data_IF_318224308530
#
_entry.id   IF_318224308530
#
_cell.length_a   1.000
_cell.length_b   1.000
_cell.length_c   1.000
_cell.angle_alpha   90.00
_cell.angle_beta   90.00
_cell.angle_gamma   90.00
#
_symmetry.space_group_name_H-M   'P 1'
#
loop_
_entity.id
_entity.type
_entity.pdbx_description
1 polymer ?
#
# COMPACT_ATOMS: atom_id res chain seq x y z
N UNK A 1 9.05 13.31 15.24
CA UNK A 1 7.82 12.85 16.08
C UNK A 1 7.96 11.97 15.56
N UNK A 2 8.13 10.68 14.52
CA UNK A 2 8.45 9.62 13.72
C UNK A 2 9.86 9.01 14.55
N UNK A 3 10.96 9.70 14.53
CA UNK A 3 11.78 9.11 15.38
C UNK A 3 11.46 9.11 16.86
N UNK A 4 11.39 9.58 17.51
CA UNK A 4 10.66 9.60 19.38
C UNK A 4 9.82 8.07 19.18
N UNK A 5 9.22 7.49 18.51
CA UNK A 5 8.36 6.51 18.45
C UNK A 5 8.99 5.22 18.40
N UNK A 6 10.51 5.60 17.47
CA UNK A 6 11.73 4.90 17.42
C UNK A 6 12.28 4.15 18.73
N UNK A 7 12.34 5.21 19.48
CA UNK A 7 13.32 5.19 20.94
C UNK A 7 12.60 4.61 21.99
N UNK A 8 11.30 3.13 21.71
CA UNK A 8 10.91 3.00 22.17
C UNK A 8 12.03 1.98 23.16
N UNK A 9 11.98 1.02 24.35
CA UNK A 9 12.65 0.32 25.11
C UNK A 9 13.13 -0.68 23.91
N UNK A 10 14.38 -0.96 24.32
CA UNK A 10 14.91 -2.30 23.21
C UNK A 10 14.12 -3.18 23.43
N UNK A 11 13.27 -3.55 24.26
CA UNK A 11 12.04 -4.75 24.49
C UNK A 11 11.29 -4.53 23.61
N UNK A 12 10.68 -3.47 22.81
CA UNK A 12 9.85 -3.02 22.04
C UNK A 12 10.58 -3.22 20.44
N UNK A 13 11.78 -3.09 20.47
CA UNK A 13 12.29 -3.34 19.33
C UNK A 13 12.56 -5.21 18.85
N UNK A 14 13.07 -5.63 20.46
CA UNK A 14 13.36 -7.42 20.37
C UNK A 14 11.72 -8.02 20.47
N UNK A 15 10.67 -7.50 20.70
CA UNK A 15 9.63 -8.69 20.81
C UNK A 15 9.12 -8.68 19.77
N UNK A 16 9.23 -7.72 18.46
CA UNK A 16 8.40 -7.54 17.21
C UNK A 16 8.13 -8.93 16.98
N UNK A 17 6.91 -9.06 16.94
CA UNK A 17 5.99 -10.54 16.67
C UNK A 17 5.01 -9.96 16.09
N UNK A 18 3.75 -10.77 15.12
CA UNK A 18 2.61 -10.66 14.68
C UNK A 18 1.65 -10.03 15.62
N UNK A 19 1.58 -9.85 16.86
CA UNK A 19 0.85 -9.25 18.08
C UNK A 19 1.35 -8.33 18.25
N UNK A 20 2.73 -8.01 18.66
CA UNK A 20 3.42 -6.35 19.05
C UNK A 20 4.15 -5.49 17.75
N UNK A 21 3.32 -5.00 17.51
CA UNK A 21 3.79 -3.85 16.20
C UNK A 21 3.63 -2.20 16.53
N UNK A 22 4.34 -1.87 15.71
CA UNK A 22 4.14 -0.32 15.82
C UNK A 22 3.06 0.47 14.78
N UNK A 23 1.79 0.16 15.22
CA UNK A 23 0.66 1.16 14.41
C UNK A 23 0.74 1.78 13.44
N UNK A 24 0.14 2.25 12.55
CA UNK A 24 0.13 3.52 12.02
C UNK A 24 -0.58 4.85 12.49
N UNK A 25 0.10 5.75 13.12
CA UNK A 25 -0.60 6.77 13.58
C UNK A 25 -2.00 7.74 12.62
N UNK A 26 -1.66 7.61 11.19
CA UNK A 26 -2.76 8.21 10.33
C UNK A 26 -3.85 7.71 10.38
N UNK A 27 -4.40 6.57 11.20
CA UNK A 27 -5.33 5.94 11.39
C UNK A 27 -6.15 6.35 12.51
N UNK A 28 -5.29 6.96 13.49
CA UNK A 28 -5.76 6.91 15.25
C UNK A 28 -7.32 8.05 14.87
N UNK A 29 -8.15 8.14 15.99
CA UNK A 29 -9.08 8.59 15.84
C UNK A 29 -8.80 9.25 17.38
N UNK A 30 -8.59 10.15 17.11
CA UNK A 30 -8.51 11.30 18.91
C UNK A 30 -9.15 11.85 19.67
N UNK A 31 -10.96 11.35 18.77
CA UNK A 31 -11.80 11.18 19.11
C UNK A 31 -12.70 10.33 20.23
N UNK A 32 -12.32 9.37 19.98
CA UNK A 32 -12.87 8.25 20.32
C UNK A 32 -12.92 8.47 22.49
N UNK A 33 -13.88 8.43 22.41
CA UNK A 33 -13.95 8.24 23.96
C UNK A 33 -13.21 7.42 24.83
N UNK A 34 -13.31 6.00 24.70
CA UNK A 34 -12.26 5.24 25.13
C UNK A 34 -11.25 3.93 24.19
N UNK A 35 -10.18 3.37 24.37
CA UNK A 35 -9.40 2.71 23.21
C UNK A 35 -10.34 1.43 23.13
N UNK A 36 -11.36 1.18 23.67
CA UNK A 36 -12.07 -0.10 23.81
C UNK A 36 -13.41 0.35 22.57
N UNK A 37 -13.41 1.32 22.53
CA UNK A 37 -14.78 1.53 21.72
C UNK A 37 -14.84 1.12 20.15
N UNK A 38 -15.36 0.04 19.48
CA UNK A 38 -15.36 -0.55 18.55
C UNK A 38 -15.34 0.79 17.27
N UNK A 39 -16.64 1.17 17.68
CA UNK A 39 -16.75 2.57 16.47
C UNK A 39 -15.77 3.77 16.26
N UNK A 40 -15.43 4.34 15.39
CA UNK A 40 -14.74 5.68 14.94
C UNK A 40 -15.58 6.72 14.84
N UNK A 41 -15.30 7.81 14.95
CA UNK A 41 -15.94 9.17 14.67
C UNK A 41 -15.28 10.04 13.16
N UNK A 42 -14.52 8.96 13.12
CA UNK A 42 -13.39 9.51 11.42
C UNK A 42 -13.70 9.15 10.45
N UNK A 43 -13.58 9.84 9.53
CA UNK A 43 -14.10 9.45 8.11
C UNK A 43 -12.96 8.83 7.80
N UNK A 44 -13.54 8.22 6.93
CA UNK A 44 -12.89 6.97 5.65
C UNK A 44 -12.01 7.75 4.98
N UNK A 45 -10.54 7.88 4.53
CA UNK A 45 -10.38 8.57 3.01
C UNK A 45 -10.20 7.31 2.47
N UNK A 46 -11.33 7.41 1.08
CA UNK A 46 -11.24 6.34 -0.17
C UNK A 46 -10.45 6.67 -0.85
N UNK A 47 -10.46 8.13 -1.21
CA UNK A 47 -8.85 8.69 -2.11
C UNK A 47 -8.37 10.11 -1.67
N UNK A 48 -7.20 10.10 -2.02
CA UNK A 48 -6.39 11.32 -2.17
C UNK A 48 -4.94 12.00 -2.72
N UNK A 49 -5.11 13.22 -2.98
CA UNK A 49 -4.52 13.52 -3.56
C UNK A 49 -3.02 13.06 -4.01
N UNK A 50 -2.24 12.77 -3.40
CA UNK A 50 -0.84 11.79 -3.03
C UNK A 50 -1.27 10.32 -3.81
N UNK A 51 -2.58 9.77 -3.84
CA UNK A 51 -2.81 8.63 -5.06
C UNK A 51 -2.31 8.82 -6.70
N UNK A 52 -3.45 9.85 -6.65
CA UNK A 52 -3.30 10.91 -8.02
C UNK A 52 -1.85 11.13 -8.55
N UNK A 53 -1.24 11.81 -7.77
CA UNK A 53 0.34 11.97 -7.83
C UNK A 53 0.92 10.90 -8.62
N UNK A 54 0.75 9.74 -8.09
CA UNK A 54 1.47 8.68 -7.64
C UNK A 54 0.97 7.93 -8.83
N UNK A 55 -0.31 7.44 -9.48
CA UNK A 55 -1.07 7.30 -10.76
C UNK A 55 -0.26 7.91 -12.00
N UNK A 56 -0.16 9.64 -12.01
CA UNK A 56 0.15 10.47 -13.22
C UNK A 56 1.56 9.91 -13.25
N UNK A 57 2.47 9.74 -12.23
CA UNK A 57 3.66 9.41 -12.37
C UNK A 57 4.17 7.88 -12.99
N UNK A 58 3.26 6.87 -12.60
CA UNK A 58 2.88 5.95 -13.30
C UNK A 58 2.07 6.04 -14.67
N UNK A 59 1.61 6.72 -14.77
CA UNK A 59 0.65 7.19 -16.22
C UNK A 59 2.06 7.97 -17.42
N UNK A 60 2.75 8.46 -16.83
CA UNK A 60 3.49 9.00 -17.35
C UNK A 60 4.79 8.46 -17.69
N UNK A 61 5.41 7.41 -16.58
CA UNK A 61 6.64 6.74 -17.15
C UNK A 61 6.06 5.29 -17.89
N UNK A 62 5.19 5.61 -18.42
CA UNK A 62 4.70 4.06 -19.32
C UNK A 62 4.51 4.48 -20.35
N UNK A 63 3.78 5.70 -20.38
CA UNK A 63 4.14 6.97 -21.48
C UNK A 63 5.34 7.21 -22.20
N UNK A 64 6.80 6.79 -21.56
CA UNK A 64 7.73 7.14 -21.81
C UNK A 64 8.12 8.67 -21.66
N UNK A 65 7.58 9.37 -21.18
CA UNK A 65 7.32 11.08 -20.37
C UNK A 65 7.43 11.03 -19.11
N UNK A 66 9.35 10.72 -18.92
CA UNK A 66 10.05 10.65 -17.70
C UNK A 66 10.20 11.36 -16.67
N UNK A 67 10.21 12.78 -17.80
CA UNK A 67 10.38 14.19 -16.83
C UNK A 67 8.90 14.52 -16.09
N UNK A 68 7.79 14.12 -16.94
CA UNK A 68 6.38 14.39 -16.24
C UNK A 68 6.52 13.31 -15.19
N UNK A 69 6.59 12.10 -15.53
CA UNK A 69 6.79 11.23 -14.22
C UNK A 69 7.38 11.88 -12.87
N UNK A 70 8.85 12.21 -13.15
CA UNK A 70 9.73 12.53 -12.33
C UNK A 70 8.98 14.11 -11.66
N UNK A 71 8.82 14.57 -11.81
CA UNK A 71 8.17 16.11 -11.41
C UNK A 71 6.98 15.63 -10.63
N UNK A 72 5.62 14.41 -11.08
CA UNK A 72 4.59 14.08 -9.91
C UNK A 72 5.02 13.50 -8.96
N UNK A 73 6.41 12.26 -9.11
CA UNK A 73 6.51 11.90 -7.97
C UNK A 73 7.49 12.45 -7.08
N UNK A 74 8.55 13.42 -7.28
CA UNK A 74 9.14 14.33 -6.76
C UNK A 74 8.09 15.58 -6.31
N UNK A 75 7.25 15.96 -6.75
CA UNK A 75 6.11 16.97 -5.96
C UNK A 75 5.34 16.06 -4.47
N UNK A 76 5.13 14.92 -5.22
CA UNK A 76 4.74 14.11 -3.51
C UNK A 76 5.99 13.74 -2.57
N UNK A 77 7.07 13.52 -3.03
CA UNK A 77 8.28 13.05 -2.16
C UNK A 77 8.67 14.95 -1.46
N UNK A 78 8.82 15.53 -2.61
CA UNK A 78 9.24 16.94 -1.27
C UNK A 78 7.77 16.74 -0.52
N UNK A 79 7.28 16.96 -0.81
CA UNK A 79 5.66 17.02 0.45
C UNK A 79 5.93 16.55 1.32
N UNK A 80 6.50 15.55 1.31
CA UNK A 80 6.68 14.19 2.60
C UNK A 80 7.99 14.46 3.24
N UNK A 81 8.84 15.62 2.91
CA UNK A 81 10.50 15.45 3.59
C UNK A 81 10.23 16.20 4.93
N UNK A 82 11.02 15.98 5.47
CA UNK A 82 11.56 17.12 6.93
C UNK A 82 11.77 18.22 6.26
N UNK A 83 11.39 19.32 6.57
CA UNK A 83 11.64 20.68 6.77
C UNK A 83 12.69 20.77 6.43
N UNK A 84 13.04 21.65 5.01
CA UNK A 84 14.70 22.11 4.85
C UNK A 84 15.59 21.18 3.82
N UNK A 85 14.53 19.68 4.03
CA UNK A 85 15.76 18.53 3.46
C UNK A 85 14.75 17.98 2.00
N UNK A 86 13.85 18.81 1.43
CA UNK A 86 13.31 18.47 0.20
C UNK A 86 14.40 18.30 -0.37
N UNK A 87 15.00 19.11 -0.82
CA UNK A 87 16.00 18.20 -2.34
C UNK A 87 16.75 16.83 -1.97
N UNK A 88 16.72 16.18 -0.71
CA UNK A 88 17.47 15.10 -0.34
C UNK A 88 16.68 13.92 -0.47
N UNK A 89 15.18 14.10 -0.46
CA UNK A 89 14.07 13.58 -1.13
C UNK A 89 14.02 12.74 -2.66
N UNK A 90 14.45 13.91 -3.50
CA UNK A 90 14.36 14.17 -5.13
C UNK A 90 14.68 12.48 -5.58
N UNK A 91 14.32 12.15 -6.21
CA UNK A 91 15.12 10.85 -7.21
C UNK A 91 15.26 11.32 -8.74
N UNK A 92 16.05 11.35 -9.23
CA UNK A 92 16.68 11.39 -10.64
C UNK A 92 16.13 10.25 -11.78
N UNK A 93 16.51 10.33 -12.88
CA UNK A 93 15.46 9.56 -13.98
C UNK A 93 15.94 7.91 -13.80
N UNK A 94 17.32 7.82 -13.26
CA UNK A 94 18.07 6.28 -13.04
C UNK A 94 17.68 5.75 -11.78
N UNK A 95 17.11 6.28 -11.09
CA UNK A 95 16.30 5.89 -9.86
C UNK A 95 14.95 5.49 -10.19
N UNK A 96 13.84 5.62 -11.60
CA UNK A 96 12.71 5.88 -11.92
C UNK A 96 12.68 3.95 -12.28
N UNK A 97 11.65 3.65 -11.98
CA UNK A 97 11.00 2.10 -12.56
C UNK A 97 10.14 2.07 -12.02
N UNK A 98 9.05 1.24 -12.81
CA UNK A 98 8.04 0.30 -12.28
C UNK A 98 8.41 -0.16 -10.46
N UNK A 99 8.97 -1.24 -10.33
CA UNK A 99 9.43 -1.34 -9.22
C UNK A 99 9.68 -0.27 -8.06
N UNK A 100 10.18 0.91 -8.04
CA UNK A 100 10.29 2.15 -7.51
C UNK A 100 8.91 2.48 -7.44
N UNK A 101 8.32 2.66 -8.51
CA UNK A 101 6.92 3.43 -8.30
C UNK A 101 5.58 2.35 -7.15
N UNK A 102 5.70 1.19 -7.27
CA UNK A 102 5.61 0.12 -6.35
C UNK A 102 5.47 0.54 -4.93
N UNK A 103 6.92 0.85 -5.10
CA UNK A 103 7.42 0.81 -3.44
C UNK A 103 7.10 2.00 -3.00
N UNK A 104 7.09 3.27 -3.52
CA UNK A 104 6.32 4.81 -3.32
C UNK A 104 5.12 4.11 -2.58
N UNK A 105 4.30 3.80 -4.02
CA UNK A 105 3.05 3.80 -3.29
C UNK A 105 2.69 2.60 -2.55
N UNK A 106 3.66 1.53 -2.31
CA UNK A 106 3.42 1.15 -0.28
C UNK A 106 4.17 2.10 0.53
N UNK A 107 4.91 2.73 0.85
CA UNK A 107 5.19 3.83 1.51
C UNK A 107 4.06 4.66 1.69
N UNK A 108 3.66 5.36 0.74
CA UNK A 108 2.68 6.42 0.95
C UNK A 108 1.20 5.95 1.21
N UNK A 109 1.02 5.31 1.18
CA UNK A 109 -0.46 4.29 0.76
C UNK A 109 -0.76 3.28 1.92
N UNK A 110 0.15 3.28 2.77
CA UNK A 110 0.32 2.24 3.83
C UNK A 110 -0.63 2.11 4.38
N UNK A 111 -1.62 1.03 4.57
CA UNK A 111 -2.71 0.71 5.20
C UNK A 111 -3.84 1.18 4.83
N UNK A 112 -3.97 1.82 3.17
CA UNK A 112 -5.11 2.31 2.72
C UNK A 112 -5.86 1.30 1.92
N UNK A 113 -5.62 0.05 2.08
CA UNK A 113 -6.36 -1.21 0.99
C UNK A 113 -5.76 -0.82 0.10
N UNK A 114 -4.82 -0.32 -0.63
CA UNK A 114 -4.56 -0.32 -2.21
C UNK A 114 -3.59 -1.47 -2.80
N UNK A 115 -2.35 -1.97 -1.89
CA UNK A 115 -1.37 -2.77 -2.33
C UNK A 115 -1.55 -4.38 -3.34
N UNK A 116 -3.00 -4.74 -2.62
CA UNK A 116 -3.68 -6.07 -3.32
C UNK A 116 -3.59 -5.08 -5.37
N UNK A 117 -4.50 -4.46 -5.27
CA UNK A 117 -4.65 -3.96 -6.59
C UNK A 117 -3.67 -3.38 -7.25
N UNK A 118 -2.70 -2.87 -6.76
CA UNK A 118 -1.20 -2.26 -7.26
C UNK A 118 -0.75 -3.36 -8.22
N UNK A 119 -0.12 -4.48 -6.77
CA UNK A 119 0.24 -5.47 -7.09
C UNK A 119 -0.59 -5.98 -8.33
N UNK A 120 -1.43 -6.71 -8.31
CA UNK A 120 -2.68 -7.23 -9.20
C UNK A 120 -2.49 -6.74 -10.52
N UNK A 121 -2.65 -5.16 -10.84
CA UNK A 121 -2.88 -4.90 -12.54
C UNK A 121 -1.11 -4.40 -12.65
N UNK A 122 -0.75 -4.20 -11.87
CA UNK A 122 0.96 -4.31 -12.65
C UNK A 122 1.43 -6.22 -12.85
N UNK A 123 1.06 -7.07 -12.66
CA UNK A 123 1.04 -8.75 -12.86
C UNK A 123 2.41 -9.12 -11.71
N UNK A 124 2.59 -8.18 -10.65
CA UNK A 124 3.91 -8.39 -9.61
C UNK A 124 3.32 -8.61 -8.39
N UNK A 125 2.13 -9.32 -7.75
CA UNK A 125 0.94 -10.11 -6.86
C UNK A 125 1.85 -11.11 -6.53
N UNK A 126 2.28 -12.24 -7.00
CA UNK A 126 2.93 -13.28 -6.76
C UNK A 126 4.73 -12.61 -6.15
N UNK A 127 5.44 -12.63 -7.07
CA UNK A 127 6.80 -11.87 -7.26
C UNK A 127 6.94 -11.46 -5.95
N UNK A 128 6.00 -9.95 -5.69
CA UNK A 128 6.06 -9.23 -4.61
C UNK A 128 5.93 -9.97 -3.23
N UNK A 129 4.81 -10.71 -3.47
CA UNK A 129 4.29 -11.58 -1.98
C UNK A 129 5.31 -12.26 -1.54
N UNK A 130 6.33 -13.26 -2.19
CA UNK A 130 7.10 -13.77 -2.11
C UNK A 130 8.35 -13.60 -1.32
N UNK A 131 8.90 -12.28 -2.61
CA UNK A 131 9.91 -11.82 -1.96
C UNK A 131 9.75 -11.22 -0.56
N UNK A 132 8.32 -10.01 -0.04
CA UNK A 132 8.48 -9.39 0.85
C UNK A 132 7.42 -10.16 2.01
N UNK A 133 6.67 -11.21 1.82
CA UNK A 133 5.42 -11.94 2.93
C UNK A 133 6.29 -12.92 3.66
N UNK A 134 6.92 -13.16 4.09
CA UNK A 134 7.38 -14.77 4.38
C UNK A 134 6.64 -15.69 4.99
N UNK A 135 5.04 -14.78 5.49
CA UNK A 135 4.54 -16.20 5.60
C UNK A 135 3.60 -16.63 4.52
N UNK A 136 3.15 -15.74 3.68
CA UNK A 136 2.94 -15.92 2.56
C UNK A 136 3.71 -16.76 1.02
N UNK A 137 4.69 -17.02 1.48
CA UNK A 137 6.27 -16.96 0.68
C UNK A 137 5.76 -18.88 0.23
N UNK A 138 5.88 -19.23 -1.07
CA UNK A 138 5.66 -20.14 -1.49
C UNK A 138 3.52 -20.65 -1.45
N UNK A 139 2.93 -20.10 -0.99
CA UNK A 139 2.07 -20.23 -0.68
C UNK A 139 0.97 -19.74 -1.86
N UNK A 140 1.24 -18.21 -2.72
CA UNK A 140 0.79 -17.65 -3.64
C UNK A 140 1.08 -18.37 -4.95
N UNK A 141 -0.27 -18.60 -5.31
CA UNK A 141 -0.09 -19.30 -6.70
C UNK A 141 -1.17 -18.81 -7.67
N UNK A 142 -0.71 -18.44 -9.08
CA UNK A 142 -1.52 -17.87 -10.45
C UNK A 142 -3.15 -17.75 -9.87
N UNK A 143 -3.59 -18.74 -9.77
CA UNK A 143 -5.21 -18.86 -9.44
C UNK A 143 -5.87 -17.70 -8.37
N UNK A 144 -4.99 -17.40 -7.45
CA UNK A 144 -5.36 -16.34 -6.66
C UNK A 144 -4.85 -15.15 -7.10
N UNK A 145 -4.70 -14.48 -8.10
CA UNK A 145 -5.01 -13.55 -8.88
C UNK A 145 -6.69 -13.08 -9.14
N UNK A 146 -7.20 -14.27 -9.29
CA UNK A 146 -8.69 -13.95 -9.00
C UNK A 146 -8.85 -14.66 -7.56
N UNK A 147 -9.66 -13.59 -7.41
CA UNK A 147 -10.87 -14.29 -6.14
C UNK A 147 -11.85 -15.37 -6.23
N UNK A 148 -12.06 -16.07 -5.64
CA UNK A 148 -13.31 -16.77 -5.20
C UNK A 148 -14.88 -16.19 -5.49
N UNK A 149 -15.57 -16.08 -6.33
CA UNK A 149 -16.93 -15.79 -6.46
C UNK A 149 -17.37 -16.22 -5.25
N UNK A 150 -18.40 -15.48 -4.50
CA UNK A 150 -19.09 -15.77 -3.19
C UNK A 150 -20.01 -16.64 -3.67
N UNK A 151 -19.87 -18.09 -2.46
CA UNK A 151 -20.96 -18.93 -2.95
C UNK A 151 -22.47 -18.40 -3.08
N UNK A 152 -22.64 -17.73 -2.09
CA UNK A 152 -24.06 -16.56 -1.82
C UNK A 152 -24.00 -15.81 -3.21
N UNK A 153 -23.52 -15.97 -4.30
CA UNK A 153 -23.81 -14.64 -5.26
C UNK A 153 -24.11 -16.09 -6.14
N UNK A 154 -23.25 -16.93 -6.58
CA UNK A 154 -23.55 -18.31 -7.31
C UNK A 154 -24.77 -18.70 -7.09
N UNK A 155 -25.36 -19.14 -5.72
CA UNK A 155 -26.70 -19.66 -5.16
C UNK A 155 -28.09 -18.65 -5.49
N UNK A 156 -27.24 -17.51 -6.08
CA UNK A 156 -28.46 -16.74 -6.22
C UNK A 156 -28.89 -16.30 -7.63
N UNK A 157 -28.14 -17.04 -8.64
CA UNK A 157 -28.09 -16.31 -10.03
C UNK A 157 -29.02 -17.76 -10.25
N UNK A 158 -29.83 -17.24 -11.93
CA UNK A 158 -30.76 -18.78 -12.21
C UNK A 158 -29.94 -19.07 -13.12
N UNK A 159 -28.86 -18.52 -13.84
CA UNK A 159 -28.30 -19.09 -14.76
C UNK A 159 -26.78 -19.66 -13.93
N UNK A 160 -26.38 -21.09 -14.91
CA UNK A 160 -25.21 -21.20 -14.29
C UNK A 160 -24.05 -20.38 -14.55
N UNK A 161 -23.80 -20.07 -13.22
CA UNK A 161 -22.83 -19.27 -13.11
C UNK A 161 -21.41 -19.76 -12.10
N UNK A 162 -20.19 -20.40 -13.11
CA UNK A 162 -19.34 -21.12 -12.68
C UNK A 162 -18.32 -20.22 -11.83
N UNK A 163 -18.02 -21.16 -11.07
CA UNK A 163 -16.32 -20.47 -10.02
C UNK A 163 -15.16 -19.98 -11.31
N UNK A 164 -14.57 -19.07 -10.53
CA UNK A 164 -13.17 -18.87 -11.41
C UNK A 164 -12.21 -20.61 -11.31
N UNK A 165 -11.50 -20.55 -11.57
CA UNK A 165 -10.63 -21.66 -12.30
C UNK A 165 -9.89 -22.10 -10.81
N UNK A 166 -9.82 -23.29 -10.39
CA UNK A 166 -9.32 -23.51 -9.11
C UNK A 166 -9.83 -23.06 -7.68
N UNK A 167 -10.64 -22.78 -7.53
CA UNK A 167 -11.53 -22.07 -6.92
C UNK A 167 -12.67 -23.52 -5.81
#
# INVERSE_FOLDING_TARGET
>A
EIAQCLVGSEMCIRDRSNRVFLHLKKFDDVKRATMNEEKGTRDWVCFRVAEAYLLAGEAYYRAGDVDNALKYINMLRRNCAIKGKEKEMEISASDLSVDFILDERARELCGEGKRWYDLKRLGKLIERTDLHNKKAHGNMKSFHELRPIPQSQIDRCTNVYPQNPQW
#
